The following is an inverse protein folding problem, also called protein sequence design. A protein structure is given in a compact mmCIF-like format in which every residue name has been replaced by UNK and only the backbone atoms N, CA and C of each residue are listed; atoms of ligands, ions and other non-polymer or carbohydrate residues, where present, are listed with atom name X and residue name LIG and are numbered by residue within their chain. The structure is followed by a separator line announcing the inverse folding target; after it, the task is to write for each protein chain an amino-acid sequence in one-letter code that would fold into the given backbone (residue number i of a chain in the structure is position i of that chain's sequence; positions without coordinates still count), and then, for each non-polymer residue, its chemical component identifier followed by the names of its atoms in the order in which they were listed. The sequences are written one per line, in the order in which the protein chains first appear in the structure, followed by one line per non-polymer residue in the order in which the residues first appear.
data_IF_421059550737
#
_entry.id   IF_421059550737
#
_cell.length_a   1.000
_cell.length_b   1.000
_cell.length_c   1.000
_cell.angle_alpha   90.00
_cell.angle_beta   90.00
_cell.angle_gamma   90.00
#
_symmetry.space_group_name_H-M   'P 1'
#
loop_
_entity.id
_entity.type
_entity.pdbx_description
1 polymer ?
#
# COMPACT_ATOMS: atom_id res chain seq x y z
N UNK A 1 16.18 15.58 1.62
CA UNK A 1 15.23 16.06 1.29
C UNK A 1 15.15 17.00 0.64
N UNK A 2 15.51 18.60 1.00
CA UNK A 2 15.73 19.47 -0.20
C UNK A 2 16.30 19.53 -1.45
N UNK A 3 17.56 18.55 -1.45
CA UNK A 3 18.30 18.69 -2.41
C UNK A 3 17.27 17.64 -3.64
N UNK A 4 16.81 17.09 -3.38
CA UNK A 4 15.88 16.05 -4.27
C UNK A 4 14.54 17.19 -4.64
N UNK A 5 13.46 17.72 -3.82
CA UNK A 5 12.57 18.36 -3.90
C UNK A 5 13.29 19.94 -5.03
N UNK A 6 14.37 21.01 -4.49
CA UNK A 6 14.87 21.76 -5.44
C UNK A 6 15.65 21.35 -6.75
N UNK A 7 15.53 20.09 -6.95
CA UNK A 7 15.50 19.86 -8.41
C UNK A 7 15.14 20.49 -9.53
N UNK A 8 15.60 21.21 -10.38
CA UNK A 8 15.03 21.85 -11.81
C UNK A 8 14.34 20.81 -12.70
N UNK A 9 14.66 20.00 -12.59
CA UNK A 9 14.79 18.91 -13.31
C UNK A 9 14.09 17.67 -12.88
N UNK A 10 13.41 17.85 -11.72
CA UNK A 10 13.05 16.59 -10.84
C UNK A 10 11.82 15.35 -11.88
N UNK A 11 12.59 14.40 -11.51
CA UNK A 11 13.51 13.83 -10.43
C UNK A 11 14.71 13.81 -10.88
N UNK A 12 15.26 13.79 -11.83
CA UNK A 12 17.18 13.57 -12.45
C UNK A 12 17.68 13.42 -11.39
N UNK A 13 18.32 14.62 -10.42
CA UNK A 13 19.32 14.23 -9.96
C UNK A 13 19.23 13.40 -8.43
N UNK A 14 18.07 13.19 -7.78
CA UNK A 14 17.80 11.92 -7.70
C UNK A 14 17.97 10.17 -7.69
N UNK A 15 17.37 10.39 -9.68
CA UNK A 15 17.69 9.00 -10.26
C UNK A 15 18.79 8.92 -10.43
N UNK A 16 20.20 9.64 -9.93
CA UNK A 16 21.23 9.27 -10.50
C UNK A 16 21.79 8.31 -9.06
N UNK A 17 20.96 8.41 -8.00
CA UNK A 17 21.79 7.52 -6.58
C UNK A 17 21.25 6.08 -6.78
N UNK A 18 22.01 5.80 -5.87
CA UNK A 18 21.70 3.99 -5.54
C UNK A 18 20.63 3.17 -5.51
N UNK A 19 19.92 2.25 -5.39
CA UNK A 19 18.25 1.84 -5.45
C UNK A 19 17.87 2.11 -4.15
N UNK A 20 18.72 1.59 -3.32
CA UNK A 20 18.07 1.94 -1.66
C UNK A 20 18.08 4.06 -1.22
N UNK A 21 18.61 4.52 -1.86
CA UNK A 21 18.36 6.03 -1.63
C UNK A 21 17.17 6.51 -2.64
N UNK A 22 17.17 5.88 -3.60
CA UNK A 22 15.89 6.30 -4.70
C UNK A 22 14.16 5.62 -4.21
N UNK A 23 14.43 4.71 -3.04
CA UNK A 23 13.31 4.07 -2.57
C UNK A 23 12.90 5.00 -1.34
N UNK A 24 14.31 5.29 -0.47
CA UNK A 24 14.31 6.55 0.49
C UNK A 24 13.32 7.97 -0.07
N UNK A 25 13.58 8.31 -1.48
CA UNK A 25 13.39 9.44 -2.03
C UNK A 25 11.98 9.50 -1.85
N UNK A 26 11.19 8.57 -3.04
CA UNK A 26 10.01 8.62 -2.40
C UNK A 26 9.08 8.03 -1.94
N UNK A 27 9.48 7.76 -0.63
CA UNK A 27 8.69 7.54 0.55
C UNK A 27 8.88 8.54 1.74
N UNK A 28 9.87 9.16 1.51
CA UNK A 28 9.96 10.31 2.18
C UNK A 28 9.69 11.35 1.69
N UNK A 29 9.18 11.69 0.11
CA UNK A 29 8.10 12.62 -0.54
C UNK A 29 7.09 12.63 0.27
N UNK A 30 6.59 10.71 0.20
CA UNK A 30 4.96 10.72 0.23
C UNK A 30 4.73 11.10 1.65
N UNK A 31 5.76 10.65 2.74
CA UNK A 31 5.67 10.89 4.37
C UNK A 31 5.73 12.35 4.47
N UNK A 32 6.24 13.33 3.53
CA UNK A 32 6.18 14.65 3.53
C UNK A 32 4.59 14.88 3.43
N UNK A 33 4.16 14.55 2.06
CA UNK A 33 3.31 15.24 1.06
C UNK A 33 2.28 14.78 1.94
N UNK A 34 1.78 13.60 2.80
CA UNK A 34 0.77 13.22 3.50
C UNK A 34 0.39 14.38 4.69
N UNK A 35 1.66 14.75 5.13
CA UNK A 35 1.11 15.71 6.28
C UNK A 35 1.11 16.79 5.98
N UNK A 36 0.95 17.47 4.55
CA UNK A 36 0.30 18.76 4.23
C UNK A 36 -0.83 18.51 4.63
N UNK A 37 -1.18 20.01 5.16
CA UNK A 37 -2.57 20.17 5.04
C UNK A 37 -3.14 21.36 3.75
N UNK A 38 -4.58 20.59 4.37
CA UNK A 38 -4.89 21.04 2.28
C UNK A 38 -6.73 21.61 3.06
N UNK A 39 -6.66 22.95 2.54
CA UNK A 39 -8.10 23.17 2.10
C UNK A 39 -9.53 22.17 2.09
N UNK A 40 -9.02 21.80 0.76
CA UNK A 40 -10.00 20.46 1.23
C UNK A 40 -9.19 19.33 0.20
N UNK A 41 -9.63 18.62 1.19
CA UNK A 41 -8.56 16.91 1.22
C UNK A 41 -9.07 16.23 0.37
N UNK A 42 -9.90 16.64 -0.51
CA UNK A 42 -10.08 15.60 -2.17
C UNK A 42 -9.72 16.30 -2.55
N UNK A 43 -8.59 17.57 -2.93
CA UNK A 43 -7.89 17.74 -3.65
C UNK A 43 -6.46 16.86 -3.42
N UNK A 44 -6.58 16.13 -2.42
CA UNK A 44 -5.23 15.16 -2.15
C UNK A 44 -4.82 14.32 -3.29
N UNK A 45 -5.43 13.58 -4.54
CA UNK A 45 -4.59 13.12 -5.32
C UNK A 45 -4.12 14.03 -6.51
N UNK A 46 -4.86 15.03 -6.68
CA UNK A 46 -4.66 15.47 -7.32
C UNK A 46 -3.35 16.62 -7.39
N UNK A 47 -3.54 16.87 -6.13
CA UNK A 47 -2.13 17.77 -5.44
C UNK A 47 -0.85 17.18 -6.15
N UNK A 48 -0.50 15.74 -6.21
CA UNK A 48 0.44 15.67 -6.18
C UNK A 48 0.78 14.78 -7.41
N UNK A 49 -0.48 14.29 -8.27
CA UNK A 49 -0.56 13.78 -9.54
C UNK A 49 0.66 13.81 -10.71
N UNK A 50 0.81 15.05 -10.62
CA UNK A 50 2.08 16.11 -11.23
C UNK A 50 3.48 15.20 -10.69
N UNK A 51 3.60 15.03 -9.79
CA UNK A 51 4.79 14.59 -9.03
C UNK A 51 4.65 13.10 -8.95
N UNK A 52 3.71 12.58 -9.06
CA UNK A 52 3.89 11.22 -9.05
C UNK A 52 4.02 10.51 -10.80
N UNK A 53 3.41 11.31 -11.15
CA UNK A 53 3.61 11.25 -12.84
C UNK A 53 5.27 11.09 -13.46
N UNK A 54 6.07 12.07 -12.79
CA UNK A 54 7.30 12.08 -12.64
C UNK A 54 8.03 11.12 -12.56
N UNK A 55 7.60 10.67 -11.16
CA UNK A 55 8.65 9.56 -10.39
C UNK A 55 8.16 8.48 -11.15
N UNK A 56 7.08 8.12 -11.73
CA UNK A 56 6.66 7.09 -13.04
C UNK A 56 7.36 6.69 -13.65
N UNK A 57 7.43 7.91 -14.39
CA UNK A 57 8.21 8.39 -16.19
C UNK A 57 9.93 7.65 -15.12
N UNK A 58 10.43 8.30 -14.08
CA UNK A 58 11.67 8.00 -13.90
C UNK A 58 11.99 6.77 -13.33
N UNK A 59 11.52 5.88 -12.83
CA UNK A 59 11.35 4.62 -12.47
C UNK A 59 10.62 3.61 -13.80
N UNK A 60 10.72 4.13 -14.28
CA UNK A 60 9.68 3.23 -15.79
C UNK A 60 8.80 2.33 -15.15
N UNK A 61 8.25 3.00 -14.82
CA UNK A 61 6.87 2.12 -13.52
C UNK A 61 5.49 2.77 -14.17
N UNK A 62 4.66 2.00 -13.89
CA UNK A 62 3.01 2.04 -14.11
C UNK A 62 2.89 2.41 -12.90
N UNK A 63 1.63 3.00 -12.54
CA UNK A 63 0.57 3.26 -11.06
C UNK A 63 0.13 4.57 -11.17
N UNK A 64 -0.36 4.82 -9.80
CA UNK A 64 -1.48 5.82 -9.64
C UNK A 64 -1.78 5.74 -7.85
N UNK A 65 -2.34 6.99 -7.60
CA UNK A 65 -2.52 6.57 -6.04
C UNK A 65 -1.53 6.17 -4.67
N UNK A 66 -0.01 6.75 -5.19
CA UNK A 66 1.25 6.53 -4.29
C UNK A 66 1.66 5.01 -4.89
N UNK A 67 1.09 4.28 -5.40
CA UNK A 67 1.65 2.84 -6.08
C UNK A 67 2.10 2.71 -7.21
N UNK A 68 3.57 2.33 -7.05
CA UNK A 68 4.39 2.06 -8.36
C UNK A 68 4.07 0.83 -8.95
N UNK A 69 3.79 0.60 -10.02
CA UNK A 69 4.03 -1.13 -10.78
C UNK A 69 5.17 -0.98 -11.30
N UNK A 70 6.50 -1.41 -10.88
CA UNK A 70 7.35 -2.13 -11.66
C UNK A 70 7.47 -3.49 -12.10
N UNK A 71 6.28 -4.36 -12.12
CA UNK A 71 6.27 -5.80 -12.62
C UNK A 71 6.98 -6.39 -12.11
N UNK A 72 7.90 -7.75 -13.26
CA UNK A 72 8.82 -8.65 -12.92
C UNK A 72 10.35 -8.27 -12.57
N UNK A 73 10.55 -7.13 -12.69
CA UNK A 73 11.89 -6.14 -12.58
C UNK A 73 12.66 -7.26 -11.64
N UNK A 74 13.84 -7.73 -11.81
CA UNK A 74 14.79 -7.98 -11.04
C UNK A 74 15.18 -7.09 -10.04
N UNK A 75 15.30 -5.83 -9.98
CA UNK A 75 15.15 -4.84 -9.15
C UNK A 75 14.11 -4.40 -8.55
N UNK A 76 13.56 -5.15 -8.70
CA UNK A 76 12.00 -4.89 -8.57
C UNK A 76 11.51 -4.59 -6.51
N UNK A 77 10.39 -4.38 -6.74
CA UNK A 77 9.80 -4.61 -4.88
C UNK A 77 9.42 -3.31 -5.09
N UNK A 78 8.78 -2.03 -5.75
CA UNK A 78 8.07 -1.11 -5.45
C UNK A 78 6.52 -0.65 -5.63
N UNK A 79 5.96 -1.82 -5.81
CA UNK A 79 4.95 -1.98 -5.90
C UNK A 79 4.73 -2.31 -3.99
N UNK A 80 5.20 -3.21 -4.00
CA UNK A 80 5.36 -4.16 -2.16
C UNK A 80 5.73 -3.06 -1.25
N UNK A 81 6.76 -2.15 -1.49
CA UNK A 81 7.06 -1.03 -0.65
C UNK A 81 6.38 -0.04 -0.49
N UNK A 82 5.61 0.43 -1.75
CA UNK A 82 5.18 1.33 -1.83
C UNK A 82 3.53 0.92 -0.96
N UNK A 83 3.22 0.06 -1.22
CA UNK A 83 1.69 -0.51 -0.47
C UNK A 83 2.26 -0.73 1.54
N UNK A 84 3.41 -0.51 1.88
CA UNK A 84 3.66 -1.10 3.36
C UNK A 84 3.87 0.25 3.89
N UNK A 85 3.06 1.58 3.80
CA UNK A 85 2.77 2.56 4.46
C UNK A 85 2.11 2.07 5.18
N UNK A 86 2.29 3.06 7.00
CA UNK A 86 1.60 3.12 7.98
C UNK A 86 1.42 4.08 8.37
N UNK A 87 0.20 4.20 9.51
CA UNK A 87 -0.50 5.69 9.97
C UNK A 87 0.80 6.45 10.86
N UNK A 88 1.82 7.43 10.42
CA UNK A 88 2.08 8.15 10.80
C UNK A 88 1.98 8.64 12.43
N UNK A 89 3.53 7.83 13.13
CA UNK A 89 3.71 8.64 14.81
C UNK A 89 4.31 9.52 14.98
N UNK A 90 4.23 10.80 14.39
CA UNK A 90 4.90 11.19 14.70
C UNK A 90 4.52 12.49 15.47
N UNK A 91 5.16 13.41 16.58
CA UNK A 91 4.23 14.48 17.18
C UNK A 91 3.77 15.18 16.16
N UNK A 92 2.53 15.75 16.12
CA UNK A 92 1.73 16.28 15.32
C UNK A 92 0.54 15.23 14.37
N UNK A 93 0.96 14.50 14.47
CA UNK A 93 0.01 12.68 13.45
C UNK A 93 -1.08 12.93 13.91
N UNK A 94 -2.17 12.91 12.89
CA UNK A 94 -3.62 12.07 14.05
C UNK A 94 -3.68 11.35 14.25
N UNK A 95 -4.19 10.64 15.47
CA UNK A 95 -4.24 9.50 15.83
C UNK A 95 -4.77 8.24 14.92
N UNK A 96 -5.80 8.68 13.89
CA UNK A 96 -6.04 7.93 13.22
C UNK A 96 -6.32 8.30 11.85
N UNK A 97 -6.24 7.34 10.62
CA UNK A 97 -6.33 7.87 9.49
C UNK A 97 -7.87 7.91 9.26
N UNK A 98 -8.06 9.46 8.74
CA UNK A 98 -9.60 9.67 8.57
C UNK A 98 -10.09 9.53 7.10
N UNK A 99 -11.01 9.22 6.64
CA UNK A 99 -11.27 8.75 5.12
C UNK A 99 -11.55 10.24 4.80
N UNK A 100 -11.39 10.36 3.56
CA UNK A 100 -11.72 11.35 2.95
C UNK A 100 -12.54 11.53 2.07
N UNK A 101 -13.84 11.81 2.55
CA UNK A 101 -14.91 12.54 1.39
C UNK A 101 -14.87 12.85 -0.17
N UNK A 102 -15.21 12.48 -0.76
CA UNK A 102 -14.80 12.96 -2.31
C UNK A 102 -16.09 12.81 -2.76
N UNK A 103 -16.41 14.39 -3.04
CA UNK A 103 -18.09 14.86 -3.72
C UNK A 103 -18.10 14.08 -5.00
N UNK A 104 -18.85 13.47 -5.31
CA UNK A 104 -19.51 12.83 -6.96
C UNK A 104 -19.04 13.29 -7.86
N UNK A 105 -18.94 15.22 -7.55
CA UNK A 105 -18.94 15.27 -8.86
C UNK A 105 -17.20 16.18 -9.02
N UNK A 106 -16.26 15.15 -8.11
CA UNK A 106 -15.42 15.23 -8.39
C UNK A 106 -15.20 13.95 -9.47
N UNK A 107 -15.68 12.86 -9.91
CA UNK A 107 -15.95 11.52 -10.68
C UNK A 107 -14.16 11.19 -10.32
N UNK A 108 -13.79 10.67 -8.64
CA UNK A 108 -12.44 10.42 -8.51
C UNK A 108 -13.21 9.03 -7.27
N UNK A 109 -12.37 8.49 -7.58
CA UNK A 109 -12.31 7.42 -6.46
C UNK A 109 -11.28 6.59 -5.76
N UNK A 110 -11.00 6.92 -5.08
CA UNK A 110 -9.53 6.64 -4.34
C UNK A 110 -9.42 5.30 -3.50
N UNK A 111 -9.06 4.62 -4.04
CA UNK A 111 -8.92 3.12 -3.66
C UNK A 111 -8.44 3.10 -1.93
N UNK A 112 -8.78 2.32 -1.33
CA UNK A 112 -8.11 1.89 0.15
C UNK A 112 -6.99 1.71 0.44
N UNK A 113 -6.31 1.37 -0.59
CA UNK A 113 -4.93 0.62 -0.28
C UNK A 113 -4.08 2.02 -0.98
N UNK A 114 -4.34 2.94 -0.81
CA UNK A 114 -3.94 4.48 -1.10
C UNK A 114 -3.96 5.40 0.14
N UNK A 115 -3.12 5.44 0.62
CA UNK A 115 -2.81 6.50 1.83
C UNK A 115 -3.88 7.82 1.42
N UNK A 116 -3.62 7.99 -0.07
CA UNK A 116 -4.61 9.25 -0.40
C UNK A 116 -6.01 9.36 -0.05
N UNK A 117 -6.69 8.46 0.25
CA UNK A 117 -8.16 8.02 -0.13
C UNK A 117 -8.10 8.65 1.89
N UNK A 118 -7.14 9.04 2.86
CA UNK A 118 -7.09 9.34 4.40
C UNK A 118 -6.55 10.57 4.37
N UNK A 119 -6.81 11.34 5.28
CA UNK A 119 -6.44 12.70 6.13
C UNK A 119 -5.84 11.27 7.48
N UNK A 120 -4.33 12.59 7.53
CA UNK A 120 -3.51 11.78 8.38
C UNK A 120 -2.12 11.45 7.81
N UNK A 121 -0.30 11.95 8.02
CA UNK A 121 0.41 11.52 8.13
C UNK A 121 0.62 10.02 7.68
N UNK A 122 1.66 9.43 6.46
CA UNK A 122 2.03 7.84 6.99
C UNK A 122 3.75 8.20 6.99
N UNK A 123 3.80 7.17 7.66
CA UNK A 123 5.27 6.27 7.49
C UNK A 123 5.32 4.93 6.36
N UNK A 124 6.64 4.40 6.93
CA UNK A 124 6.63 3.06 5.82
C UNK A 124 7.14 2.47 6.90
N UNK A 125 6.77 0.94 6.64
CA UNK A 125 7.44 -0.16 7.55
C UNK A 125 8.30 -0.72 6.12
N UNK A 126 9.59 -1.01 6.11
CA UNK A 126 10.44 -0.97 5.08
C UNK A 126 11.18 -2.27 5.23
N UNK A 127 11.36 -3.58 4.97
CA UNK A 127 11.88 -4.68 5.03
C UNK A 127 13.66 -4.23 4.43
N UNK A 128 14.30 -4.35 4.95
CA UNK A 128 15.78 -4.14 5.22
C UNK A 128 16.47 -4.27 3.53
N UNK A 129 16.95 -3.32 3.30
CA UNK A 129 17.50 -3.59 2.07
C UNK A 129 18.37 -4.72 1.24
N UNK A 130 17.88 -5.45 0.38
CA UNK A 130 18.12 -6.70 -0.27
C UNK A 130 18.08 -8.33 0.50
N UNK A 131 17.60 -7.97 2.23
CA UNK A 131 16.82 -8.87 3.08
C UNK A 131 15.11 -9.53 2.73
N UNK A 132 14.68 -9.33 1.71
CA UNK A 132 13.57 -9.56 1.34
C UNK A 132 13.11 -10.16 0.32
N UNK A 133 12.38 -11.15 0.42
CA UNK A 133 11.88 -11.45 -1.05
C UNK A 133 10.29 -11.06 -0.96
N UNK A 134 9.89 -10.55 -2.43
CA UNK A 134 8.48 -10.13 -2.21
C UNK A 134 8.00 -11.24 -2.99
N UNK A 135 6.66 -10.86 -2.18
CA UNK A 135 5.14 -11.96 -2.90
C UNK A 135 4.51 -11.40 -4.51
N UNK A 136 4.96 -12.19 -5.37
CA UNK A 136 4.50 -12.04 -6.31
C UNK A 136 3.26 -12.69 -7.23
N UNK A 137 3.18 -13.88 -5.98
CA UNK A 137 2.18 -14.80 -7.27
C UNK A 137 1.25 -13.97 -6.42
N UNK A 138 0.56 -13.99 -4.91
CA UNK A 138 -0.09 -13.84 -3.92
C UNK A 138 -0.61 -12.51 -3.92
N UNK A 139 -0.21 -11.91 -4.39
CA UNK A 139 -0.22 -10.29 -4.30
C UNK A 139 0.21 -9.76 -5.86
N UNK A 140 -1.11 -9.08 -6.42
CA UNK A 140 -0.91 -8.58 -8.14
C UNK A 140 -1.37 -7.20 -8.06
N UNK A 141 -0.15 -6.12 -8.44
CA UNK A 141 -0.70 -5.05 -8.66
C UNK A 141 -1.89 -4.71 -9.97
N UNK A 142 -2.91 -3.59 -9.68
CA UNK A 142 -3.94 -3.45 -10.79
C UNK A 142 -3.32 -3.28 -12.33
N UNK A 143 -2.32 -2.74 -12.40
CA UNK A 143 -1.53 -2.58 -13.88
C UNK A 143 -1.18 -3.84 -14.33
N UNK A 144 -0.99 -4.71 -13.94
CA UNK A 144 0.31 -6.65 -14.30
C UNK A 144 -1.08 -7.02 -14.84
N UNK A 145 -1.70 -7.39 -14.16
CA UNK A 145 -3.31 -8.40 -14.93
C UNK A 145 -4.82 -7.85 -15.32
N UNK A 146 -4.65 -7.43 -16.70
CA UNK A 146 -5.69 -7.61 -16.97
C UNK A 146 -5.61 -6.00 -18.16
N UNK A 147 -4.78 -6.35 -19.42
CA UNK A 147 -5.83 -5.63 -20.26
C UNK A 147 -6.19 -4.75 -20.14
N UNK A 148 -5.52 -3.38 -19.58
CA UNK A 148 -5.55 -2.29 -19.76
C UNK A 148 -4.44 -1.40 -20.35
N UNK A 149 -4.73 -1.83 -21.74
CA UNK A 149 -4.15 -0.57 -22.74
C UNK A 149 -5.17 0.39 -22.70
N UNK A 150 -4.49 1.50 -21.42
CA UNK A 150 -4.90 2.71 -21.65
C UNK A 150 -3.84 3.68 -21.51
N UNK A 151 -2.90 3.27 -23.35
CA UNK A 151 -3.28 4.74 -23.90
C UNK A 151 -4.40 5.33 -23.95
N UNK A 152 -4.18 6.49 -23.05
CA UNK A 152 -5.33 7.62 -23.53
C UNK A 152 -5.78 7.52 -22.30
N UNK A 153 -5.85 8.75 -21.03
CA UNK A 153 -6.63 8.73 -20.32
C UNK A 153 -8.26 9.43 -20.53
N UNK A 154 -9.07 8.49 -21.28
CA UNK A 154 -10.06 9.02 -22.05
C UNK A 154 -10.91 7.42 -22.54
N UNK A 155 -11.42 6.49 -21.55
CA UNK A 155 -12.71 5.84 -21.82
C UNK A 155 -13.08 5.26 -20.55
N UNK A 156 -14.18 5.31 -20.08
CA UNK A 156 -15.08 5.10 -18.83
C UNK A 156 -15.07 3.69 -19.02
N UNK A 157 -15.55 2.36 -18.18
CA UNK A 157 -16.21 1.61 -17.98
C UNK A 157 -16.47 1.53 -16.29
N UNK A 158 -18.11 1.68 -16.89
CA UNK A 158 -18.72 2.11 -15.68
C UNK A 158 -18.84 1.15 -14.18
N UNK A 159 -17.88 -0.09 -14.05
CA UNK A 159 -17.87 -0.66 -13.05
C UNK A 159 -16.17 -1.15 -12.80
N UNK A 160 -15.49 -0.69 -13.93
CA UNK A 160 -14.11 -1.33 -12.61
C UNK A 160 -12.94 -0.53 -11.81
N UNK A 161 -13.29 -0.88 -10.64
CA UNK A 161 -12.98 -0.48 -9.32
C UNK A 161 -11.67 -0.85 -9.83
N UNK A 162 -10.27 0.12 -9.53
CA UNK A 162 -8.69 -0.25 -9.44
C UNK A 162 -8.69 -0.82 -8.22
N UNK A 163 -8.42 -2.44 -8.34
CA UNK A 163 -8.31 -3.25 -7.16
C UNK A 163 -6.65 -4.00 -6.88
N UNK A 164 -6.30 -4.21 -6.08
CA UNK A 164 -5.12 -5.64 -6.23
C UNK A 164 -5.98 -6.69 -5.90
N UNK A 165 -5.72 -7.16 -6.76
CA UNK A 165 -6.00 -9.03 -6.57
C UNK A 165 -4.86 -9.95 -5.39
N UNK A 166 -5.68 -10.06 -4.05
CA UNK A 166 -4.82 -11.20 -3.54
C UNK A 166 -5.49 -11.89 -2.91
N UNK A 167 -4.45 -12.94 -2.03
CA UNK A 167 -4.80 -14.12 -1.13
C UNK A 167 -4.99 -13.72 0.09
N UNK A 168 -6.14 -13.66 0.67
CA UNK A 168 -5.97 -12.99 2.08
C UNK A 168 -6.03 -14.02 2.94
N UNK A 169 -5.37 -14.06 3.80
CA UNK A 169 -5.27 -14.93 4.96
C UNK A 169 -5.68 -14.66 6.19
N UNK A 170 -6.21 -15.36 7.49
CA UNK A 170 -6.10 -15.17 9.05
C UNK A 170 -5.28 -15.57 9.15
N UNK A 171 -4.99 -14.54 10.43
CA UNK A 171 -3.95 -14.23 11.62
C UNK A 171 -4.06 -14.21 13.04
N UNK A 172 -3.84 -14.97 13.63
CA UNK A 172 -4.06 -14.94 15.45
C UNK A 172 -2.68 -14.20 16.08
N UNK A 173 -3.00 -13.42 16.58
CA UNK A 173 -1.90 -12.65 17.81
C UNK A 173 -1.64 -12.61 18.75
N UNK A 174 -2.68 -13.16 18.90
CA UNK A 174 -2.86 -14.14 20.85
C UNK A 174 -1.63 -14.54 21.32
N UNK A 175 -1.12 -14.14 22.75
CA UNK A 175 -0.13 -14.45 23.23
C UNK A 175 1.39 -14.14 22.83
N UNK A 176 0.84 -13.02 21.39
CA UNK A 176 2.76 -12.36 21.13
C UNK A 176 3.36 -11.79 22.20
N UNK A 177 4.58 -12.14 21.52
CA UNK A 177 5.91 -11.51 22.38
C UNK A 177 6.33 -9.79 21.45
N UNK A 178 6.60 -8.98 22.12
CA UNK A 178 6.82 -7.79 21.42
C UNK A 178 7.52 -7.50 19.92
N UNK A 179 8.75 -8.41 19.92
CA UNK A 179 9.59 -8.36 19.13
C UNK A 179 9.04 -9.27 17.56
N UNK A 180 7.89 -10.20 18.40
CA UNK A 180 7.73 -11.17 16.82
C UNK A 180 6.31 -10.18 16.27
N UNK A 181 6.20 -9.16 16.34
CA UNK A 181 4.48 -8.49 15.85
C UNK A 181 4.72 -7.12 16.22
N UNK A 182 4.80 -6.47 15.22
CA UNK A 182 4.36 -4.84 14.98
C UNK A 182 3.03 -4.57 13.73
N UNK A 183 2.15 -4.41 14.40
CA UNK A 183 0.73 -3.81 13.63
C UNK A 183 0.51 -2.17 13.93
N UNK A 184 0.55 -1.99 12.77
CA UNK A 184 -0.38 -0.29 13.02
C UNK A 184 -1.66 -0.27 12.50
N UNK A 185 -2.82 -0.29 12.74
CA UNK A 185 -3.74 -0.28 12.35
C UNK A 185 -3.94 0.91 12.03
N UNK A 186 -4.33 1.84 10.63
CA UNK A 186 -4.83 2.63 10.41
C UNK A 186 -5.71 3.45 11.17
N UNK A 187 -6.66 3.11 11.68
CA UNK A 187 -7.70 3.79 13.04
C UNK A 187 -8.01 3.02 14.05
N UNK A 188 -8.74 3.60 15.45
CA UNK A 188 -8.61 2.43 16.48
C UNK A 188 -9.72 1.36 15.89
N UNK A 189 -9.52 0.29 16.65
CA UNK A 189 -10.36 -1.06 16.67
C UNK A 189 -11.59 -0.27 17.60
N UNK A 190 -12.38 0.41 17.01
CA UNK A 190 -13.66 0.58 17.80
C UNK A 190 -14.22 -0.69 17.87
N UNK A 191 -14.61 -1.40 19.00
CA UNK A 191 -14.64 -2.46 19.33
C UNK A 191 -15.88 -3.00 18.64
N UNK A 192 -15.90 -4.29 17.90
CA UNK A 192 -16.99 -4.68 17.33
C UNK A 192 -18.27 -4.48 16.46
N UNK A 193 -18.33 -2.99 16.09
CA UNK A 193 -19.51 -2.60 15.36
C UNK A 193 -19.95 -2.76 13.80
N UNK A 194 -18.35 -3.17 13.38
CA UNK A 194 -18.71 -3.53 11.90
C UNK A 194 -18.66 -5.60 11.35
N UNK A 195 -18.29 -6.00 13.04
CA UNK A 195 -18.34 -7.58 13.20
C UNK A 195 -17.12 -8.51 12.20
N UNK A 196 -17.11 -7.60 11.94
CA UNK A 196 -15.51 -8.18 10.39
C UNK A 196 -14.50 -8.10 11.34
N UNK A 197 -13.27 -9.54 11.34
CA UNK A 197 -12.15 -9.87 11.89
C UNK A 197 -11.12 -9.22 11.14
N UNK A 198 -10.16 -8.77 10.98
CA UNK A 198 -9.22 -8.33 10.14
C UNK A 198 -8.24 -9.48 9.38
N UNK A 199 -7.85 -9.48 8.41
CA UNK A 199 -7.28 -10.50 8.22
C UNK A 199 -5.83 -9.95 6.91
N UNK A 200 -5.11 -10.77 6.33
CA UNK A 200 -4.06 -10.30 6.31
C UNK A 200 -3.58 -10.81 4.75
N UNK A 201 -2.74 -9.83 4.24
CA UNK A 201 -1.93 -10.28 2.83
C UNK A 201 -0.55 -10.42 3.09
N UNK A 202 -0.20 -10.98 2.44
CA UNK A 202 1.63 -11.21 2.46
C UNK A 202 2.20 -10.65 1.58
N UNK A 203 2.82 -9.42 1.80
CA UNK A 203 3.67 -8.33 1.04
C UNK A 203 4.80 -8.68 0.48
N UNK A 204 5.94 -8.84 1.82
CA UNK A 204 7.05 -9.61 1.07
C UNK A 204 7.62 -10.76 2.55
N UNK A 205 8.86 -11.46 2.53
CA UNK A 205 9.02 -12.26 3.66
C UNK A 205 10.67 -11.94 4.00
N UNK A 206 11.21 -12.02 5.22
CA UNK A 206 12.24 -12.02 5.68
C UNK A 206 13.38 -13.28 4.75
N UNK A 207 14.41 -12.93 3.89
CA UNK A 207 15.15 -13.74 3.39
C UNK A 207 15.85 -14.59 4.60
N UNK A 208 16.22 -15.57 4.42
CA UNK A 208 16.82 -16.98 5.08
C UNK A 208 15.76 -17.29 6.06
N UNK A 209 16.20 -18.00 7.28
CA UNK A 209 15.70 -19.15 8.31
C UNK A 209 15.28 -20.16 7.89
N UNK A 210 15.81 -21.48 8.79
CA UNK A 210 15.61 -22.91 8.76
C UNK A 210 13.91 -22.95 8.45
N UNK A 211 12.96 -22.30 9.23
CA UNK A 211 11.30 -22.71 9.23
C UNK A 211 10.67 -21.30 8.58
N UNK A 212 9.53 -21.49 8.08
CA UNK A 212 8.58 -20.14 7.22
C UNK A 212 7.49 -19.80 8.72
N UNK A 213 7.46 -20.69 9.54
CA UNK A 213 6.96 -20.38 10.65
C UNK A 213 7.98 -19.23 11.96
N UNK A 214 9.13 -18.90 11.47
CA UNK A 214 9.89 -18.30 12.84
C UNK A 214 10.51 -17.22 11.84
N UNK A 215 10.33 -17.04 10.24
CA UNK A 215 10.47 -16.17 9.77
C UNK A 215 9.75 -15.03 9.57
N UNK A 216 10.14 -13.45 9.51
CA UNK A 216 9.25 -12.38 9.65
C UNK A 216 8.37 -12.03 8.29
N UNK A 217 7.64 -12.14 8.02
CA UNK A 217 6.58 -11.71 7.14
C UNK A 217 6.26 -10.33 6.88
N UNK A 218 5.97 -9.54 6.02
CA UNK A 218 5.38 -7.76 6.23
C UNK A 218 4.27 -7.94 5.23
N UNK A 219 2.96 -7.40 6.58
CA UNK A 219 2.07 -7.56 5.67
C UNK A 219 1.19 -6.59 5.43
N UNK A 220 -0.04 -6.56 5.05
CA UNK A 220 -0.98 -5.44 4.48
C UNK A 220 -2.28 -5.67 5.75
N UNK A 221 -2.62 -5.38 6.19
CA UNK A 221 -4.01 -5.75 7.10
C UNK A 221 -5.12 -5.28 5.97
N UNK A 222 -6.10 -6.32 6.32
CA UNK A 222 -7.39 -6.00 5.59
C UNK A 222 -8.35 -6.55 6.06
N UNK A 223 -10.19 -6.05 5.85
CA UNK A 223 -10.84 -6.35 6.39
C UNK A 223 -12.03 -6.43 5.53
N UNK A 224 -12.60 -7.27 5.68
CA UNK A 224 -13.94 -7.52 4.76
C UNK A 224 -14.96 -6.01 4.44
N UNK A 225 -15.49 -5.95 3.35
CA UNK A 225 -16.59 -4.89 2.53
C UNK A 225 -17.75 -5.57 2.95
N UNK A 226 -18.81 -5.17 3.19
CA UNK A 226 -20.24 -5.30 3.28
C UNK A 226 -20.22 -5.76 1.54
N UNK A 227 -20.74 -6.54 0.84
CA UNK A 227 -21.13 -7.09 -0.54
C UNK A 227 -20.40 -7.74 -1.13
N UNK A 228 -20.79 -8.74 -1.87
CA UNK A 228 -19.79 -9.77 -3.10
C UNK A 228 -19.42 -8.97 -4.15
N UNK A 229 -18.58 -9.10 -4.86
CA UNK A 229 -18.78 -8.56 -6.61
C UNK A 229 -20.03 -8.77 -6.74
N UNK A 230 -20.56 -8.40 -8.41
CA UNK A 230 -21.20 -9.27 -8.85
C UNK A 230 -20.90 -10.18 -9.43
N UNK A 231 -19.51 -10.85 -9.38
CA UNK A 231 -18.65 -11.97 -10.12
C UNK A 231 -19.02 -13.01 -8.40
N UNK A 232 -19.08 -12.54 -7.56
CA UNK A 232 -19.52 -13.19 -6.14
C UNK A 232 -17.49 -13.23 -5.39
N UNK A 233 -17.03 -12.11 -6.14
CA UNK A 233 -14.97 -12.26 -5.52
C UNK A 233 -15.75 -11.21 -4.11
N UNK A 234 -15.13 -11.93 -3.33
CA UNK A 234 -14.64 -10.89 -1.95
C UNK A 234 -14.02 -9.79 -1.93
N UNK A 235 -14.66 -8.72 -1.46
CA UNK A 235 -14.00 -7.62 -1.74
C UNK A 235 -13.82 -7.29 -0.36
N UNK A 236 -12.15 -6.28 -0.05
CA UNK A 236 -11.96 -5.92 1.20
C UNK A 236 -11.19 -4.47 1.14
N UNK A 237 -11.21 -4.11 2.20
CA UNK A 237 -10.83 -2.79 2.92
C UNK A 237 -9.21 -2.89 3.10
N UNK A 238 -8.56 -1.70 2.71
CA UNK A 238 -7.00 -1.72 4.07
C UNK A 238 -7.54 -1.27 5.39
N UNK A 239 -7.09 -1.71 6.28
CA UNK A 239 -7.27 -1.33 7.92
C UNK A 239 -5.60 -1.08 8.77
N UNK A 240 -4.69 -1.36 8.03
CA UNK A 240 -3.16 -1.54 8.73
C UNK A 240 -2.39 -1.84 7.96
N UNK A 241 -1.16 -1.71 8.34
CA UNK A 241 0.09 -2.48 8.14
C UNK A 241 0.98 -3.03 9.14
N UNK A 242 1.75 -4.25 8.83
CA UNK A 242 2.71 -4.31 9.97
C UNK A 242 3.76 -5.44 9.32
N UNK A 243 4.61 -6.09 10.16
CA UNK A 243 5.18 -7.63 10.41
C UNK A 243 4.69 -8.23 11.72
N UNK A 244 5.04 -9.86 11.41
CA UNK A 244 4.78 -10.52 12.37
C UNK A 244 5.68 -11.95 11.78
N UNK A 245 5.77 -12.75 12.58
CA UNK A 245 6.16 -14.12 12.33
C UNK A 245 5.20 -14.65 12.03
N UNK A 246 5.67 -16.02 10.77
CA UNK A 246 5.01 -16.89 10.21
C UNK A 246 3.95 -17.61 10.85
N UNK A 247 4.29 -17.99 12.17
CA UNK A 247 3.54 -18.44 13.50
C UNK A 247 2.03 -17.94 13.45
N UNK A 248 2.32 -16.46 13.48
CA UNK A 248 0.61 -16.18 13.66
C UNK A 248 -0.17 -16.28 11.96
N UNK A 249 0.30 -16.86 10.95
CA UNK A 249 -0.39 -16.24 9.85
C UNK A 249 -0.85 -17.86 9.44
N UNK A 250 -2.24 -18.21 9.00
CA UNK A 250 -2.85 -19.29 8.33
C UNK A 250 -1.67 -19.27 7.28
N UNK A 251 -0.35 -20.04 7.03
CA UNK A 251 0.13 -19.94 5.77
C UNK A 251 -0.27 -21.41 5.21
N UNK A 252 -0.62 -22.36 5.99
CA UNK A 252 -0.97 -23.59 5.31
C UNK A 252 -2.16 -23.51 4.69
N UNK A 253 -2.62 -23.67 3.65
CA UNK A 253 -3.68 -23.71 2.85
C UNK A 253 -3.85 -22.71 1.45
N UNK A 254 -4.72 -22.26 0.67
CA UNK A 254 -4.47 -21.39 -0.50
C UNK A 254 -5.04 -19.89 -0.13
N UNK A 255 -5.52 -20.00 1.12
CA UNK A 255 -6.12 -18.91 1.76
C UNK A 255 -7.30 -18.16 0.98
N UNK A 256 -7.70 -16.81 0.65
CA UNK A 256 -8.91 -16.81 0.19
C UNK A 256 -8.28 -15.81 -0.71
N UNK A 257 -9.12 -16.21 -2.12
CA UNK A 257 -8.59 -15.03 -3.16
C UNK A 257 -10.24 -14.03 -3.18
N UNK A 258 -9.01 -12.72 -2.91
CA UNK A 258 -9.78 -11.31 -3.20
C UNK A 258 -9.58 -10.22 -3.78
N UNK A 259 -10.28 -9.41 -3.67
CA UNK A 259 -10.15 -7.71 -4.16
C UNK A 259 -10.32 -6.92 -3.39
N UNK A 260 -8.65 -6.34 -3.37
CA UNK A 260 -8.16 -4.94 -2.37
C UNK A 260 -8.73 -3.98 -2.99
N UNK A 261 -9.83 -2.77 -2.19
CA UNK A 261 -9.96 -1.98 -3.77
C UNK A 261 -10.39 -0.25 -2.14
#
# INVERSE_FOLDING_TARGET
MADFLGDPNFPDKAMRANRARKIAYFQGLYKQYSRLDFTRYSDRPFAIAGLEKRLQSAFTTRGAFGIFDDGDKDDGGLFHRSLLWQRGEESGDLPNMTPIEFPLARRVKVPSWSWMAYRGGIDYIDPPFDQADWERIEIIPPWTRGGIKSSTAETSPQDDEIAIIARVRDFKVAGRLPEEVKITYDAERTSASDGQTPQCVVVAKMKGGSSNLLRRYYVLLVAATQGTSGRGEKRYRRVGAGFMLGKYISLEGDGIAGRVV
#
